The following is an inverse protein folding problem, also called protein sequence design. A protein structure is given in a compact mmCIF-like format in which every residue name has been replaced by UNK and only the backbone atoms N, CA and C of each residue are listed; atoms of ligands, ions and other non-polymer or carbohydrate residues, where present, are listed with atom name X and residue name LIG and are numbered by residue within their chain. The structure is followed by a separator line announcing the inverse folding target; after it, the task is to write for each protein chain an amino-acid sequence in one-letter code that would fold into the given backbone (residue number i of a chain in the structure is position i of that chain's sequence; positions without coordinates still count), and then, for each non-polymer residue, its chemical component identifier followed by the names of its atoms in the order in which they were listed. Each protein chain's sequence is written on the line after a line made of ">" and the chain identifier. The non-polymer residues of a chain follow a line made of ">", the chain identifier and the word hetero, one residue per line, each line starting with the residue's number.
data_IF_346170847455
#
_entry.id   IF_346170847455
#
_cell.length_a   1.000
_cell.length_b   1.000
_cell.length_c   1.000
_cell.angle_alpha   90.00
_cell.angle_beta   90.00
_cell.angle_gamma   90.00
#
_symmetry.space_group_name_H-M   'P 1'
#
loop_
_entity.id
_entity.type
_entity.pdbx_description
1 polymer ?
#
# COMPACT_ATOMS: atom_id res chain seq x y z
N UNK A 1 1.36 -9.23 11.89
CA UNK A 1 0.50 -9.65 13.02
C UNK A 1 0.12 -8.42 14.23
N UNK A 2 1.35 -7.40 14.33
CA UNK A 2 1.48 -6.25 14.72
C UNK A 2 -0.11 -4.84 14.14
N UNK A 3 0.16 -5.03 12.66
CA UNK A 3 -0.92 -4.28 11.95
C UNK A 3 -2.31 -5.28 11.59
N UNK A 4 -2.68 -6.34 12.77
CA UNK A 4 -3.88 -6.38 12.72
C UNK A 4 -4.98 -5.45 12.50
N UNK A 5 -6.10 -5.31 11.41
CA UNK A 5 -6.63 -4.23 11.42
C UNK A 5 -6.19 -2.61 10.88
N UNK A 6 -5.03 -2.81 10.27
CA UNK A 6 -4.34 -1.41 10.00
C UNK A 6 -3.52 -1.93 8.55
N UNK A 7 -2.97 -1.01 8.44
CA UNK A 7 -2.18 -0.80 7.25
C UNK A 7 -0.80 -1.39 7.21
N UNK A 8 0.01 -2.44 6.42
CA UNK A 8 1.35 -2.71 6.04
C UNK A 8 1.76 -2.35 5.36
N UNK A 9 3.01 -1.60 5.36
CA UNK A 9 3.45 -1.05 4.08
C UNK A 9 4.59 -1.73 3.82
N UNK A 10 5.08 -2.20 2.61
CA UNK A 10 6.44 -3.12 2.08
C UNK A 10 7.11 -2.26 1.00
N UNK A 11 8.08 -1.86 1.20
CA UNK A 11 8.69 -1.96 0.15
C UNK A 11 9.88 -2.48 -0.07
N UNK A 12 10.34 -2.09 -1.68
CA UNK A 12 11.36 -3.56 -2.44
C UNK A 12 10.40 -4.38 -2.65
N UNK A 13 9.34 -4.90 -2.87
CA UNK A 13 8.15 -6.04 -3.26
C UNK A 13 8.94 -6.66 -3.73
N UNK A 14 9.57 -6.58 -4.78
CA UNK A 14 10.01 -7.43 -5.90
C UNK A 14 11.37 -7.85 -5.26
N UNK A 15 12.19 -7.38 -4.32
CA UNK A 15 13.60 -8.10 -4.02
C UNK A 15 13.30 -9.10 -2.57
N UNK A 16 11.90 -9.23 -2.22
CA UNK A 16 11.51 -10.50 -1.45
C UNK A 16 12.09 -11.39 -1.75
N UNK A 17 12.14 -12.60 -0.66
CA UNK A 17 12.73 -13.75 -0.34
C UNK A 17 11.42 -14.43 -1.37
N UNK A 18 11.45 -15.80 -1.65
CA UNK A 18 10.39 -16.10 -2.31
C UNK A 18 9.73 -16.93 -1.01
N UNK A 19 10.82 -17.20 0.13
CA UNK A 19 9.78 -17.55 1.10
C UNK A 19 8.74 -16.79 1.78
N UNK A 20 8.94 -15.32 1.70
CA UNK A 20 7.78 -14.48 2.70
C UNK A 20 7.40 -13.79 1.27
N UNK A 21 7.24 -13.76 0.14
CA UNK A 21 6.81 -14.14 -0.97
C UNK A 21 5.20 -15.50 -0.51
N UNK A 22 5.47 -16.62 -0.72
CA UNK A 22 4.25 -17.14 0.25
C UNK A 22 3.88 -16.98 1.12
N UNK A 23 4.27 -16.49 2.24
CA UNK A 23 3.69 -16.38 3.54
C UNK A 23 2.94 -15.02 3.31
N UNK A 24 3.48 -14.36 2.20
CA UNK A 24 2.42 -12.82 2.24
C UNK A 24 1.35 -13.93 1.41
N UNK A 25 1.40 -14.61 0.26
CA UNK A 25 0.43 -14.84 -0.80
C UNK A 25 -0.71 -15.77 -0.04
N UNK A 26 -0.19 -16.73 1.17
CA UNK A 26 -1.00 -17.13 2.27
C UNK A 26 -2.06 -16.02 3.03
N UNK A 27 -1.28 -15.10 3.60
CA UNK A 27 -1.62 -13.74 4.17
C UNK A 27 -2.46 -13.10 3.66
N UNK A 28 -2.84 -12.58 2.42
CA UNK A 28 -3.18 -11.91 1.50
C UNK A 28 -4.69 -12.96 1.20
N UNK A 29 -4.59 -13.97 0.99
CA UNK A 29 -5.98 -15.42 0.31
C UNK A 29 -6.56 -15.38 1.63
N UNK A 30 -5.89 -15.93 2.79
CA UNK A 30 -6.30 -16.63 4.05
C UNK A 30 -6.56 -15.88 5.35
N UNK A 31 -6.41 -14.38 5.05
CA UNK A 31 -6.09 -13.50 6.33
C UNK A 31 -5.73 -13.76 7.24
N UNK A 32 -4.84 -15.11 7.66
CA UNK A 32 -4.39 -15.58 8.06
C UNK A 32 -3.23 -16.16 7.83
N UNK A 33 -2.24 -16.38 8.94
CA UNK A 33 -0.33 -17.23 8.98
C UNK A 33 -0.70 -18.44 9.74
N UNK A 34 -0.02 -19.51 8.81
CA UNK A 34 -0.16 -20.48 9.99
C UNK A 34 1.26 -20.89 10.38
N UNK A 35 2.02 -20.98 11.59
CA UNK A 35 3.31 -20.45 11.29
C UNK A 35 3.46 -22.49 12.56
N UNK A 36 4.27 -23.26 11.65
CA UNK A 36 4.69 -24.40 12.70
C UNK A 36 6.55 -24.75 12.93
N UNK A 37 6.50 -24.20 14.19
CA UNK A 37 8.07 -24.09 14.87
C UNK A 37 8.30 -24.70 15.73
N UNK A 38 9.36 -25.71 15.86
CA UNK A 38 9.50 -26.29 17.62
C UNK A 38 8.64 -27.16 18.30
N UNK A 39 7.88 -27.60 17.44
CA UNK A 39 6.58 -28.67 17.43
C UNK A 39 5.03 -27.75 18.14
N UNK A 40 5.21 -26.24 18.46
CA UNK A 40 4.16 -25.61 17.90
C UNK A 40 3.47 -25.71 16.88
N UNK A 41 2.56 -25.41 16.43
CA UNK A 41 1.64 -25.23 15.25
C UNK A 41 0.55 -23.87 15.61
N UNK A 42 0.61 -22.94 15.30
CA UNK A 42 -0.26 -21.91 16.01
C UNK A 42 -0.70 -20.97 14.50
N UNK A 43 -2.03 -20.77 14.65
CA UNK A 43 -2.62 -19.96 13.29
C UNK A 43 -2.99 -18.14 13.56
N UNK A 44 -2.39 -17.60 13.09
CA UNK A 44 -2.23 -16.29 13.42
C UNK A 44 -3.20 -15.23 12.63
N UNK A 45 -3.67 -14.41 12.87
CA UNK A 45 -4.65 -13.51 12.10
C UNK A 45 -3.91 -12.45 11.65
N UNK A 46 -4.22 -11.76 10.32
CA UNK A 46 -3.17 -11.27 9.41
C UNK A 46 -4.10 -10.44 8.36
N UNK A 47 -5.59 -9.55 9.45
CA UNK A 47 -6.46 -9.06 8.33
C UNK A 47 -5.96 -7.28 8.09
N UNK A 48 -5.10 -7.42 7.61
CA UNK A 48 -4.45 -6.09 7.18
C UNK A 48 -4.59 -5.61 5.89
N UNK A 49 -4.91 -4.29 5.48
CA UNK A 49 -4.33 -4.08 4.05
C UNK A 49 -2.87 -3.74 3.80
N UNK A 50 -3.16 -4.24 2.63
CA UNK A 50 -1.22 -4.16 2.27
C UNK A 50 -1.02 -3.10 1.30
N UNK A 51 0.59 -1.82 1.40
CA UNK A 51 0.71 -1.27 0.87
C UNK A 51 1.82 -1.04 0.34
N UNK A 52 2.28 -1.77 -0.77
CA UNK A 52 3.67 -2.29 -1.93
C UNK A 52 4.05 -1.07 -2.49
N UNK A 53 5.25 -0.90 -2.66
CA UNK A 53 6.20 -0.31 -3.34
C UNK A 53 7.57 -0.99 -4.34
N UNK A 54 6.95 -1.45 -5.26
CA UNK A 54 8.06 -2.44 -5.98
C UNK A 54 8.93 -1.35 -7.45
N UNK A 55 10.12 -2.13 -7.46
CA UNK A 55 10.82 -1.05 -8.77
C UNK A 55 10.16 -2.22 -9.80
N UNK A 56 10.77 -1.40 -11.20
CA UNK A 56 10.51 -2.23 -12.49
C UNK A 56 11.78 -2.93 -12.89
N UNK A 57 11.80 -3.58 -13.51
CA UNK A 57 13.13 -4.80 -13.74
C UNK A 57 13.68 -4.00 -14.61
N UNK A 58 15.11 -4.10 -13.89
CA UNK A 58 15.91 -2.89 -15.06
C UNK A 58 16.09 -1.64 -14.13
N UNK A 59 15.31 -1.09 -13.44
CA UNK A 59 15.26 0.07 -13.09
C UNK A 59 14.39 1.33 -13.62
N UNK A 60 13.83 0.72 -14.65
CA UNK A 60 13.04 1.88 -15.81
C UNK A 60 11.19 1.04 -16.19
N UNK A 61 10.51 1.69 -16.25
CA UNK A 61 9.73 1.45 -16.85
C UNK A 61 9.44 1.30 -18.13
N UNK A 62 9.32 0.09 -19.17
CA UNK A 62 8.86 -0.18 -20.80
C UNK A 62 7.75 0.48 -20.43
N UNK A 63 7.33 1.35 -21.55
CA UNK A 63 5.74 0.93 -21.84
C UNK A 63 5.04 0.16 -22.75
N UNK A 64 6.23 -0.18 -23.85
CA UNK A 64 6.14 -1.22 -24.63
C UNK A 64 5.48 -2.66 -24.35
N UNK A 65 5.94 -2.98 -22.72
CA UNK A 65 5.93 -4.46 -21.97
C UNK A 65 4.02 -3.89 -21.15
N UNK A 66 4.14 -5.23 -21.10
CA UNK A 66 2.76 -5.18 -19.92
C UNK A 66 3.34 -5.45 -18.28
N UNK A 67 2.55 -4.88 -17.89
CA UNK A 67 2.60 -4.35 -16.19
C UNK A 67 3.36 -5.59 -15.83
N UNK A 68 2.75 -6.64 -15.77
CA UNK A 68 3.59 -8.12 -15.61
C UNK A 68 4.90 -8.49 -15.91
N UNK A 69 5.44 -8.01 -17.01
CA UNK A 69 6.63 -8.20 -17.86
C UNK A 69 7.69 -7.32 -17.33
N UNK A 70 6.47 -5.99 -16.28
CA UNK A 70 7.56 -4.55 -16.04
C UNK A 70 7.82 -4.75 -14.64
N UNK A 71 7.59 -6.00 -13.52
CA UNK A 71 7.54 -6.06 -12.39
C UNK A 71 8.02 -7.71 -12.17
N UNK A 72 9.01 -7.90 -11.20
CA UNK A 72 9.21 -9.32 -10.92
C UNK A 72 7.94 -9.70 -10.14
N UNK A 73 6.75 -9.86 -10.26
CA UNK A 73 6.34 -10.61 -9.18
C UNK A 73 5.20 -11.72 -9.99
N UNK A 74 4.27 -12.73 -8.73
CA UNK A 74 3.98 -13.58 -9.52
C UNK A 74 2.59 -13.51 -9.92
N UNK A 75 1.94 -14.12 -10.91
CA UNK A 75 0.49 -13.57 -10.96
C UNK A 75 -0.33 -14.61 -10.24
N UNK A 76 -0.56 -15.00 -9.24
CA UNK A 76 -1.22 -14.77 -7.98
C UNK A 76 -1.20 -13.70 -7.01
N UNK A 77 -0.11 -13.34 -6.75
CA UNK A 77 0.22 -12.24 -5.66
C UNK A 77 -0.17 -11.03 -6.78
N UNK A 78 -0.03 -10.76 -8.03
CA UNK A 78 -0.80 -9.70 -8.77
C UNK A 78 -2.22 -9.79 -8.74
N UNK A 79 -2.69 -10.44 -8.93
CA UNK A 79 -3.86 -10.97 -8.42
C UNK A 79 -4.88 -10.65 -7.41
N UNK A 80 -4.06 -10.78 -6.51
CA UNK A 80 -4.86 -10.14 -5.46
C UNK A 80 -4.48 -8.68 -4.54
N UNK A 81 -4.01 -7.62 -5.75
CA UNK A 81 -3.84 -7.02 -5.74
C UNK A 81 -5.18 -6.06 -6.31
N UNK A 82 -5.96 -5.50 -5.72
CA UNK A 82 -7.30 -4.97 -6.32
C UNK A 82 -6.80 -3.42 -6.87
N UNK A 83 -5.91 -3.03 -6.55
CA UNK A 83 -5.19 -1.46 -7.69
C UNK A 83 -3.36 -1.28 -8.21
N UNK A 84 -3.29 -0.99 -9.08
CA UNK A 84 -1.78 -0.85 -9.21
C UNK A 84 -1.76 0.48 -10.17
N UNK A 85 -0.62 1.84 -9.18
CA UNK A 85 -0.23 2.49 -9.41
C UNK A 85 1.32 2.46 -10.03
N UNK A 86 1.09 2.78 -11.11
CA UNK A 86 2.65 2.65 -11.99
C UNK A 86 2.61 4.01 -11.78
N UNK A 87 4.28 4.81 -11.06
CA UNK A 87 4.55 6.27 -11.36
C UNK A 87 5.49 5.99 -12.08
N UNK A 88 5.50 7.04 -13.71
CA UNK A 88 6.17 6.91 -14.47
C UNK A 88 7.39 7.84 -15.00
N UNK A 89 8.61 7.90 -15.11
CA UNK A 89 9.74 9.24 -14.96
C UNK A 89 9.47 9.79 -16.19
N UNK A 90 8.95 10.86 -16.16
CA UNK A 90 9.01 11.42 -17.80
C UNK A 90 9.80 12.83 -17.24
N UNK A 91 10.51 13.00 -18.41
CA UNK A 91 11.55 14.67 -18.45
C UNK A 91 10.86 15.37 -18.81
N UNK A 92 10.32 16.02 -18.03
CA UNK A 92 9.60 17.58 -18.85
C UNK A 92 9.83 18.79 -17.37
N UNK A 93 11.07 19.82 -18.09
CA UNK A 93 11.35 20.89 -17.43
C UNK A 93 10.25 21.44 -16.79
N UNK A 94 9.46 21.98 -17.31
CA UNK A 94 8.15 22.32 -16.40
C UNK A 94 7.89 21.82 -15.48
N UNK A 95 7.88 20.67 -14.88
CA UNK A 95 7.20 19.72 -13.62
C UNK A 95 8.72 19.69 -13.04
N UNK A 96 9.74 19.79 -13.54
CA UNK A 96 11.06 19.23 -13.36
C UNK A 96 11.16 20.47 -12.15
N UNK A 97 11.15 21.51 -13.18
CA UNK A 97 11.60 22.83 -12.29
C UNK A 97 10.81 23.23 -11.41
N UNK A 98 9.41 22.83 -11.53
CA UNK A 98 8.34 23.01 -10.16
C UNK A 98 8.64 22.26 -8.90
N UNK A 99 9.10 20.80 -9.20
CA UNK A 99 9.65 19.85 -8.29
C UNK A 99 11.12 20.25 -7.64
N UNK A 100 11.93 20.67 -8.27
CA UNK A 100 13.63 21.27 -7.89
C UNK A 100 12.91 22.39 -7.00
N UNK A 101 12.07 23.47 -7.47
CA UNK A 101 11.30 24.65 -6.82
C UNK A 101 11.09 24.39 -5.29
N UNK A 102 10.42 23.64 -5.14
CA UNK A 102 9.67 23.23 -4.04
C UNK A 102 10.70 22.25 -3.21
N UNK A 103 11.69 21.65 -3.71
CA UNK A 103 12.71 20.75 -2.75
C UNK A 103 13.85 21.83 -2.43
N UNK A 104 14.11 22.71 -3.33
CA UNK A 104 15.20 24.09 -2.64
C UNK A 104 13.54 24.88 -1.65
N UNK A 105 12.97 25.26 -2.05
CA UNK A 105 12.01 25.90 -0.75
C UNK A 105 12.10 25.36 0.29
N UNK A 106 11.87 23.79 0.41
CA UNK A 106 11.57 22.80 1.32
C UNK A 106 13.17 23.13 2.30
N UNK A 107 14.19 23.18 1.73
CA UNK A 107 15.49 22.68 2.16
C UNK A 107 15.98 24.86 2.81
N UNK A 108 15.63 25.55 2.32
CA UNK A 108 15.67 26.81 2.65
C UNK A 108 15.20 27.32 3.80
N UNK A 109 13.94 27.14 3.70
CA UNK A 109 12.97 27.43 4.54
C UNK A 109 12.44 26.20 5.24
N UNK A 110 12.85 26.06 6.60
CA UNK A 110 12.44 24.97 7.52
C UNK A 110 10.67 24.88 7.82
N UNK A 111 10.14 25.60 6.69
CA UNK A 111 8.35 25.84 7.28
C UNK A 111 8.10 26.79 5.92
N UNK A 112 7.77 26.21 4.43
CA UNK A 112 6.57 26.35 3.69
C UNK A 112 5.41 25.91 3.98
N UNK A 113 4.78 26.32 5.05
CA UNK A 113 3.03 25.85 5.43
C UNK A 113 2.50 25.24 3.81
N UNK A 114 2.63 24.86 3.70
CA UNK A 114 1.43 23.75 2.20
C UNK A 114 0.34 23.95 2.84
N UNK A 115 -0.01 25.03 2.52
CA UNK A 115 -1.70 25.03 2.87
C UNK A 115 -2.55 23.89 2.67
N UNK A 116 -2.57 23.27 3.93
CA UNK A 116 -3.67 22.51 3.74
C UNK A 116 -5.14 22.61 4.67
N UNK A 117 -5.90 22.39 3.73
CA UNK A 117 -7.36 23.13 4.47
C UNK A 117 -7.76 22.66 5.16
N UNK A 118 -7.11 21.01 5.46
CA UNK A 118 -7.28 20.25 6.72
C UNK A 118 -5.89 19.76 7.68
N UNK A 119 -6.26 19.97 9.53
CA UNK A 119 -5.40 19.45 9.83
C UNK A 119 -4.99 17.67 9.93
N UNK A 120 -4.14 16.84 10.37
CA UNK A 120 -4.04 15.76 10.43
C UNK A 120 -4.88 15.24 11.45
N UNK A 121 -5.27 15.65 12.43
CA UNK A 121 -6.20 15.36 13.38
C UNK A 121 -7.85 14.76 12.89
N UNK A 122 -8.45 16.39 12.05
CA UNK A 122 -9.03 16.41 11.64
C UNK A 122 -9.53 14.78 10.36
N UNK A 123 -8.53 15.11 9.86
CA UNK A 123 -8.53 13.90 8.88
C UNK A 123 -8.64 12.86 9.41
N UNK A 124 -7.89 12.15 10.42
CA UNK A 124 -7.89 10.91 11.07
C UNK A 124 -9.49 11.12 12.12
N UNK A 125 -9.60 11.54 12.02
CA UNK A 125 -11.01 11.94 13.06
C UNK A 125 -12.49 11.79 12.24
N UNK A 126 -11.87 12.18 11.08
CA UNK A 126 -13.31 12.30 9.76
C UNK A 126 -13.67 10.17 9.54
N UNK A 127 -12.11 10.03 9.13
CA UNK A 127 -11.60 8.65 8.50
C UNK A 127 -12.87 7.54 9.48
N UNK A 128 -12.21 7.55 10.79
CA UNK A 128 -12.52 6.84 11.89
C UNK A 128 -13.88 6.66 12.08
N UNK A 129 -14.45 7.68 12.39
CA UNK A 129 -15.97 8.60 12.19
C UNK A 129 -17.27 8.10 10.71
N UNK A 130 -16.57 8.05 10.04
CA UNK A 130 -17.11 7.57 8.18
C UNK A 130 -17.08 6.14 8.51
N UNK A 131 -16.09 4.98 9.22
CA UNK A 131 -15.88 3.73 9.08
C UNK A 131 -16.44 3.48 10.10
N UNK A 132 -17.34 3.86 10.87
CA UNK A 132 -18.47 3.38 11.77
C UNK A 132 -19.35 3.97 11.29
N UNK A 133 -20.17 5.09 10.77
CA UNK A 133 -21.43 5.46 10.34
C UNK A 133 -21.51 4.27 8.93
N UNK A 134 -20.47 4.79 7.98
CA UNK A 134 -20.40 3.52 6.56
C UNK A 134 -21.12 1.91 7.54
N UNK A 135 -20.89 1.13 8.56
CA UNK A 135 -21.26 0.08 9.10
C UNK A 135 -22.40 -0.36 9.62
N UNK A 136 -22.92 0.94 10.60
CA UNK A 136 -23.68 1.28 11.34
C UNK A 136 -25.31 1.30 9.95
N UNK A 137 -25.04 2.36 9.26
CA UNK A 137 -25.58 2.26 8.16
C UNK A 137 -25.95 0.96 7.14
N UNK A 138 -25.21 0.10 6.89
CA UNK A 138 -25.06 -1.02 6.31
C UNK A 138 -26.00 -2.37 7.17
N UNK A 139 -25.47 -2.37 8.39
CA UNK A 139 -26.29 -2.68 9.24
C UNK A 139 -27.51 -2.74 9.80
N UNK A 140 -27.79 -1.49 10.00
CA UNK A 140 -29.80 -1.51 9.51
C UNK A 140 -30.74 -1.65 8.34
N UNK A 141 -29.35 -1.14 7.08
CA UNK A 141 -30.65 -1.72 6.17
C UNK A 141 -30.57 -3.11 6.11
N UNK A 142 -29.47 -4.11 6.58
CA UNK A 142 -29.34 -5.59 6.45
C UNK A 142 -29.98 -5.94 7.17
N UNK A 143 -30.58 -5.45 8.22
CA UNK A 143 -31.69 -6.25 9.18
C UNK A 143 -33.38 -5.78 8.99
N UNK A 144 -33.42 -4.85 8.19
CA UNK A 144 -34.78 -4.68 7.23
C UNK A 144 -35.01 -5.69 6.25
N UNK A 145 -34.86 -6.05 5.77
CA UNK A 145 -34.30 -7.53 4.73
C UNK A 145 -34.82 -8.59 5.49
#
# INVERSE_FOLDING_TARGET
>A
MLADNGICCIDEFDKMDIRDQVAIHEAMEQQTISITKAGIKATLNARTSILAAANPIGGRYDRSKSLRKNIALSAPLMSRFDLFFVLVDEANEITDNAIARCIINLHMNHNIPIERPYTMVFFVLFIVRMKFFVIYFLLDNSNRL
#
